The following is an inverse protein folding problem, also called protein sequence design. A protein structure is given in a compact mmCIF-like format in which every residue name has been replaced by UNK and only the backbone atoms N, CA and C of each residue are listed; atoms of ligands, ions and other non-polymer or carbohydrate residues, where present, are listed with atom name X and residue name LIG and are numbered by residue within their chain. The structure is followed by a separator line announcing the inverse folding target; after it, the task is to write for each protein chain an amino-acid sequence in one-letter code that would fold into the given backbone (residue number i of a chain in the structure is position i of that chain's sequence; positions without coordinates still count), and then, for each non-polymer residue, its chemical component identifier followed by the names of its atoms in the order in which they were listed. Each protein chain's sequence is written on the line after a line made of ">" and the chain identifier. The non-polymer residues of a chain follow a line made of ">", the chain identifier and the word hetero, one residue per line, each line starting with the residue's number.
data_IF_693931440685
#
_entry.id   IF_693931440685
#
_cell.length_a   1.000
_cell.length_b   1.000
_cell.length_c   1.000
_cell.angle_alpha   90.00
_cell.angle_beta   90.00
_cell.angle_gamma   90.00
#
_symmetry.space_group_name_H-M   'P 1'
#
loop_
_entity.id
_entity.type
_entity.pdbx_description
1 polymer ?
#
# COMPACT_ATOMS: atom_id res chain seq x y z
N UNK A 1 2.10 -29.76 21.28
CA UNK A 1 1.46 -28.55 21.88
C UNK A 1 0.20 -28.58 20.72
N UNK A 2 -0.62 -28.43 20.46
CA UNK A 2 -1.51 -28.16 19.67
C UNK A 2 -1.70 -26.74 19.31
N UNK A 3 -0.97 -26.62 17.79
CA UNK A 3 -0.99 -25.53 17.25
C UNK A 3 -2.40 -24.52 17.58
N UNK A 4 -2.42 -23.15 18.13
CA UNK A 4 -3.70 -22.43 17.78
C UNK A 4 -4.22 -22.15 16.01
N UNK A 5 -5.30 -22.08 16.21
CA UNK A 5 -5.96 -22.29 14.81
C UNK A 5 -6.22 -20.66 14.53
N UNK A 6 -5.91 -19.99 13.22
CA UNK A 6 -6.33 -18.61 13.19
C UNK A 6 -7.03 -18.76 11.54
N UNK A 7 -8.62 -18.23 11.65
CA UNK A 7 -9.18 -17.98 10.12
C UNK A 7 -8.79 -16.56 9.54
N UNK A 8 -8.47 -16.52 8.20
CA UNK A 8 -8.22 -15.71 7.46
C UNK A 8 -9.12 -15.42 6.22
N UNK A 9 -9.90 -14.13 6.67
CA UNK A 9 -10.87 -14.05 5.59
C UNK A 9 -10.71 -12.63 5.14
N UNK A 10 -11.35 -12.59 3.48
CA UNK A 10 -11.58 -13.66 2.76
C UNK A 10 -10.01 -13.85 2.59
N UNK A 11 -10.25 -15.42 1.93
CA UNK A 11 -9.20 -16.24 1.03
C UNK A 11 -8.52 -15.41 -0.39
N UNK A 12 -7.64 -14.18 -0.12
CA UNK A 12 -7.06 -13.20 -1.08
C UNK A 12 -5.76 -13.74 -2.28
N UNK A 13 -6.01 -13.87 -3.62
CA UNK A 13 -4.83 -14.34 -4.65
C UNK A 13 -4.82 -13.13 -5.44
N UNK A 14 -3.50 -13.06 -5.62
CA UNK A 14 -3.11 -11.96 -6.89
C UNK A 14 -2.25 -10.76 -6.15
N UNK A 15 -2.30 -9.64 -6.57
CA UNK A 15 -1.31 -8.40 -6.42
C UNK A 15 -1.21 -7.96 -5.79
N UNK A 16 -2.94 -7.11 -5.62
CA UNK A 16 -3.08 -5.86 -4.80
C UNK A 16 -2.77 -6.40 -3.38
N UNK A 17 -2.73 -4.82 -2.78
CA UNK A 17 -2.49 -4.73 -1.41
C UNK A 17 -3.07 -5.25 -0.38
N UNK A 18 -4.74 -6.40 -0.61
CA UNK A 18 -4.58 -7.09 0.27
C UNK A 18 -4.98 -8.44 0.43
N UNK A 19 -4.27 -8.85 -0.66
CA UNK A 19 -3.27 -9.89 -0.92
C UNK A 19 -2.06 -10.15 -0.54
N UNK A 20 -1.57 -9.13 -1.11
CA UNK A 20 -0.04 -9.03 -0.69
C UNK A 20 0.05 -9.21 1.19
N UNK A 21 -0.82 -8.29 2.14
CA UNK A 21 -0.99 -8.63 3.31
C UNK A 21 -1.40 -10.09 3.46
N UNK A 22 -2.57 -10.44 3.17
CA UNK A 22 -2.82 -11.98 3.44
C UNK A 22 -1.66 -12.79 3.10
N UNK A 23 -0.91 -13.19 2.07
CA UNK A 23 0.57 -13.71 1.52
C UNK A 23 1.13 -14.05 2.71
N UNK A 24 2.01 -12.41 2.87
CA UNK A 24 2.91 -12.64 3.98
C UNK A 24 2.73 -13.01 5.37
N UNK A 25 1.39 -12.24 5.94
CA UNK A 25 0.41 -12.52 7.06
C UNK A 25 0.57 -14.56 7.52
N UNK A 26 0.01 -14.37 6.40
CA UNK A 26 -0.08 -16.06 6.34
C UNK A 26 1.01 -17.28 6.16
N UNK A 27 1.88 -16.50 5.64
CA UNK A 27 3.27 -17.26 5.34
C UNK A 27 4.06 -16.99 7.13
N UNK A 28 3.83 -16.45 7.36
CA UNK A 28 4.64 -16.00 9.05
C UNK A 28 3.95 -16.47 9.81
N UNK A 29 2.61 -16.05 9.88
CA UNK A 29 2.21 -17.31 11.22
C UNK A 29 2.00 -19.03 10.95
N UNK A 30 1.82 -19.02 10.20
CA UNK A 30 2.70 -20.75 9.52
C UNK A 30 3.68 -21.09 10.13
N UNK A 31 4.84 -20.14 9.83
CA UNK A 31 6.45 -20.24 10.01
C UNK A 31 6.68 -20.31 11.58
N UNK A 32 5.85 -19.54 12.87
CA UNK A 32 5.35 -20.00 13.82
C UNK A 32 4.80 -20.59 14.63
N UNK A 33 4.36 -21.70 13.59
CA UNK A 33 3.43 -22.55 14.38
C UNK A 33 1.73 -22.90 14.61
N UNK A 34 1.56 -21.90 13.91
CA UNK A 34 -0.11 -21.53 13.61
C UNK A 34 -0.55 -22.07 12.33
N UNK A 35 -2.01 -22.72 12.78
CA UNK A 35 -2.52 -23.22 11.39
C UNK A 35 -3.26 -22.12 10.80
N UNK A 36 -3.85 -22.24 9.79
CA UNK A 36 -4.82 -20.77 8.94
C UNK A 36 -5.65 -21.84 8.13
N UNK A 37 -6.91 -21.50 8.67
CA UNK A 37 -7.95 -21.83 7.98
C UNK A 37 -9.10 -20.56 7.15
N UNK A 38 -9.89 -20.61 6.45
CA UNK A 38 -10.15 -19.79 5.57
C UNK A 38 -11.87 -19.79 5.96
N UNK A 39 -12.78 -21.03 6.68
CA UNK A 39 -13.53 -21.10 7.28
C UNK A 39 -13.24 -20.79 8.86
N UNK A 40 -14.23 -19.54 9.61
CA UNK A 40 -14.30 -18.85 10.77
C UNK A 40 -15.42 -19.96 11.28
N UNK A 41 -16.29 -21.01 10.80
CA UNK A 41 -16.75 -22.27 11.20
C UNK A 41 -16.10 -23.59 11.28
N UNK A 42 -14.65 -23.86 11.06
CA UNK A 42 -14.59 -24.58 10.81
C UNK A 42 -14.13 -24.97 12.77
N UNK A 43 -14.08 -26.34 12.45
CA UNK A 43 -13.36 -26.78 14.07
C UNK A 43 -11.91 -26.42 14.48
N UNK A 44 -12.00 -26.07 15.56
CA UNK A 44 -10.21 -26.01 16.54
C UNK A 44 -9.81 -24.53 16.40
N UNK A 45 -10.71 -23.50 15.19
CA UNK A 45 -10.94 -22.05 15.62
C UNK A 45 -10.89 -21.41 16.49
N UNK A 46 -9.64 -20.59 16.64
CA UNK A 46 -9.79 -19.71 18.26
C UNK A 46 -9.72 -18.14 17.77
N UNK A 47 -9.30 -17.52 16.66
CA UNK A 47 -9.30 -16.24 16.55
C UNK A 47 -9.70 -16.27 14.90
N UNK A 48 -10.56 -14.93 15.03
CA UNK A 48 -11.03 -14.43 13.03
C UNK A 48 -9.52 -13.73 13.17
N UNK A 49 -9.50 -13.21 12.01
CA UNK A 49 -9.02 -11.79 10.68
C UNK A 49 -9.86 -11.83 9.97
N UNK A 50 -10.22 -10.82 9.54
CA UNK A 50 -11.25 -10.27 8.46
C UNK A 50 -10.68 -9.36 8.04
N UNK A 51 -10.21 -9.24 6.85
CA UNK A 51 -9.48 -8.36 6.02
C UNK A 51 -10.14 -7.29 5.20
N UNK A 52 -10.56 -6.13 5.35
CA UNK A 52 -11.28 -5.44 5.08
C UNK A 52 -12.95 -5.59 5.06
N UNK A 53 -13.92 -6.35 4.38
CA UNK A 53 -14.95 -6.85 4.23
C UNK A 53 -15.17 -8.55 3.49
N UNK A 54 -16.09 -9.29 4.27
CA UNK A 54 -16.26 -10.39 3.49
C UNK A 54 -17.64 -11.05 3.59
N UNK A 55 -18.19 -11.55 2.62
CA UNK A 55 -19.39 -12.59 2.60
C UNK A 55 -19.59 -13.19 3.32
N UNK A 56 -18.86 -13.79 4.29
CA UNK A 56 -18.99 -15.03 5.26
C UNK A 56 -19.87 -14.39 6.43
N UNK A 57 -20.67 -13.75 5.98
CA UNK A 57 -20.88 -12.85 7.89
C UNK A 57 -21.87 -13.58 8.44
N UNK A 58 -22.59 -14.79 7.43
CA UNK A 58 -23.43 -16.18 8.69
C UNK A 58 -22.53 -16.54 9.08
N UNK A 59 -21.19 -17.11 9.03
CA UNK A 59 -20.07 -17.96 9.42
C UNK A 59 -19.36 -17.04 10.67
N UNK A 60 -19.19 -15.35 10.15
CA UNK A 60 -18.93 -15.02 11.11
C UNK A 60 -19.76 -14.69 12.33
N UNK A 61 -20.91 -14.89 12.15
CA UNK A 61 -21.74 -14.69 13.65
C UNK A 61 -22.11 -15.55 14.36
N UNK A 62 -21.91 -17.47 13.71
CA UNK A 62 -21.25 -18.28 14.23
C UNK A 62 -20.36 -18.27 15.13
N UNK A 63 -19.25 -17.97 14.68
CA UNK A 63 -17.76 -17.77 15.35
C UNK A 63 -18.07 -16.79 16.65
N UNK A 64 -19.04 -15.57 16.29
CA UNK A 64 -19.13 -14.78 17.52
C UNK A 64 -19.71 -15.43 18.74
N UNK A 65 -20.81 -16.13 18.21
CA UNK A 65 -22.30 -17.17 19.33
C UNK A 65 -21.08 -18.07 19.92
N UNK A 66 -19.79 -18.49 19.05
CA UNK A 66 -18.96 -19.45 20.13
C UNK A 66 -17.91 -19.06 20.72
N UNK A 67 -18.16 -17.53 21.32
CA UNK A 67 -17.09 -16.89 22.04
C UNK A 67 -16.43 -16.20 20.82
N UNK A 68 -15.53 -16.52 19.73
CA UNK A 68 -14.57 -16.47 18.97
C UNK A 68 -14.09 -15.18 18.98
N UNK A 69 -12.96 -14.74 18.95
CA UNK A 69 -12.74 -12.92 18.98
C UNK A 69 -12.71 -13.14 17.22
N UNK A 70 -12.71 -12.05 17.09
CA UNK A 70 -12.96 -11.58 15.67
C UNK A 70 -12.30 -9.82 15.74
N UNK A 71 -11.08 -9.91 14.97
CA UNK A 71 -10.42 -9.02 14.53
C UNK A 71 -10.19 -8.44 13.08
N UNK A 72 -10.60 -7.27 13.10
CA UNK A 72 -10.75 -6.55 11.27
C UNK A 72 -9.78 -5.65 11.29
N UNK A 73 -9.28 -5.60 10.07
CA UNK A 73 -8.18 -5.11 9.70
C UNK A 73 -8.88 -4.20 8.47
N UNK A 74 -8.65 -2.80 8.57
CA UNK A 74 -9.51 -1.72 7.57
C UNK A 74 -8.59 -0.79 7.00
N UNK A 75 -8.43 -1.16 5.85
CA UNK A 75 -7.58 -0.09 4.64
C UNK A 75 -8.89 1.07 4.13
N UNK A 76 -8.89 1.42 3.42
CA UNK A 76 -9.76 2.37 2.62
C UNK A 76 -10.78 2.10 2.46
N UNK A 77 -11.99 2.75 2.74
CA UNK A 77 -12.82 3.07 1.90
C UNK A 77 -12.82 3.47 0.03
N UNK A 78 -14.21 2.49 -0.20
CA UNK A 78 -14.31 2.68 -1.72
C UNK A 78 -15.12 4.05 -1.82
N UNK A 79 -14.25 5.05 -2.56
CA UNK A 79 -14.70 6.57 -2.49
C UNK A 79 -14.33 6.94 -4.31
N UNK A 80 -13.46 6.25 -4.85
CA UNK A 80 -13.16 6.85 -6.37
C UNK A 80 -14.66 6.69 -7.19
N UNK A 81 -15.30 5.98 -7.09
CA UNK A 81 -16.56 5.58 -7.96
C UNK A 81 -17.10 6.55 -7.98
N UNK A 82 -17.26 7.85 -6.51
CA UNK A 82 -18.15 9.19 -6.43
C UNK A 82 -17.91 10.16 -7.16
N UNK A 83 -16.17 10.10 -7.20
CA UNK A 83 -15.71 10.95 -8.34
C UNK A 83 -15.00 10.56 -9.72
N UNK A 84 -15.50 9.54 -10.12
CA UNK A 84 -15.29 8.99 -11.27
C UNK A 84 -16.00 8.44 -12.12
N UNK A 85 -16.42 8.43 -13.67
CA UNK A 85 -17.25 8.27 -14.54
C UNK A 85 -16.92 6.52 -14.43
N UNK A 86 -17.57 5.83 -13.59
CA UNK A 86 -17.50 4.34 -13.30
C UNK A 86 -18.71 3.94 -14.06
N UNK A 87 -18.95 2.03 -14.41
CA UNK A 87 -20.45 1.98 -14.78
C UNK A 87 -21.19 1.31 -13.34
N UNK A 88 -22.46 1.84 -13.29
CA UNK A 88 -23.48 1.69 -12.26
C UNK A 88 -22.93 0.63 -11.45
N UNK A 89 -22.77 -1.31 -12.13
CA UNK A 89 -22.60 -2.29 -11.50
C UNK A 89 -21.19 -2.11 -10.84
N UNK A 90 -20.51 -1.27 -11.01
CA UNK A 90 -18.99 -0.90 -9.84
C UNK A 90 -19.44 -0.17 -9.10
N UNK A 91 -19.96 1.22 -9.28
CA UNK A 91 -20.56 1.99 -8.10
C UNK A 91 -21.71 1.10 -6.87
N UNK A 92 -22.77 0.33 -7.63
CA UNK A 92 -23.57 -0.61 -6.50
C UNK A 92 -22.44 -1.89 -5.80
N UNK A 93 -21.45 -2.05 -6.37
CA UNK A 93 -20.38 -3.07 -5.89
C UNK A 93 -19.77 -2.45 -4.94
N UNK A 94 -18.71 -1.46 -5.30
CA UNK A 94 -18.55 -0.37 -3.83
C UNK A 94 -18.85 0.04 -3.01
N UNK A 95 -20.43 0.58 -3.18
CA UNK A 95 -20.95 0.64 -2.24
C UNK A 95 -21.86 -0.34 -1.16
N UNK A 96 -22.18 -1.65 -1.98
CA UNK A 96 -22.40 -3.30 -1.09
C UNK A 96 -20.88 -3.18 -0.40
N UNK A 97 -19.88 -3.05 -1.15
CA UNK A 97 -18.43 -3.60 0.00
C UNK A 97 -18.53 -2.37 1.12
N UNK A 98 -18.55 -1.19 1.07
CA UNK A 98 -18.04 -0.27 2.01
C UNK A 98 -19.12 -0.84 2.92
N UNK A 99 -21.13 -0.54 2.64
CA UNK A 99 -21.67 -1.72 3.55
C UNK A 99 -21.53 -2.75 4.92
N UNK A 100 -20.75 -3.67 3.68
CA UNK A 100 -20.00 -4.93 4.02
C UNK A 100 -19.37 -4.41 5.42
N UNK A 101 -18.41 -3.90 5.08
CA UNK A 101 -17.28 -3.33 6.11
C UNK A 101 -17.49 -2.67 7.54
N UNK A 102 -18.26 -1.92 7.15
CA UNK A 102 -19.19 -1.14 8.38
C UNK A 102 -19.89 -2.16 8.64
N UNK A 103 -20.36 -3.18 8.31
CA UNK A 103 -21.34 -4.03 9.21
C UNK A 103 -20.69 -4.92 10.18
N UNK A 104 -19.42 -5.17 9.34
CA UNK A 104 -18.67 -6.18 10.60
C UNK A 104 -17.96 -5.35 11.60
N UNK A 105 -17.65 -4.06 11.33
CA UNK A 105 -16.61 -3.05 12.29
C UNK A 105 -17.80 -2.74 13.11
N UNK A 106 -18.96 -2.99 13.06
CA UNK A 106 -20.21 -2.05 14.12
C UNK A 106 -20.79 -3.79 14.65
N UNK A 107 -20.75 -4.43 14.28
CA UNK A 107 -21.56 -5.54 14.74
C UNK A 107 -20.70 -6.85 15.37
N UNK A 108 -19.55 -7.24 14.09
CA UNK A 108 -19.19 -8.86 14.54
C UNK A 108 -17.71 -8.07 15.16
N UNK A 109 -16.77 -7.35 14.78
CA UNK A 109 -15.37 -7.10 15.10
C UNK A 109 -15.25 -7.11 16.70
N UNK A 110 -14.50 -7.43 17.20
CA UNK A 110 -14.31 -7.58 18.43
C UNK A 110 -13.12 -6.33 18.97
N UNK A 111 -12.51 -6.58 18.08
CA UNK A 111 -11.22 -5.38 17.55
C UNK A 111 -10.78 -4.65 16.05
N UNK A 112 -10.18 -3.92 16.35
CA UNK A 112 -10.41 -2.89 14.86
C UNK A 112 -9.08 -2.19 14.92
N UNK A 113 -8.18 -3.21 13.51
CA UNK A 113 -6.85 -2.85 13.09
C UNK A 113 -7.09 -2.07 11.73
N UNK A 114 -6.37 -0.77 12.21
CA UNK A 114 -6.56 0.33 11.24
C UNK A 114 -5.06 0.35 10.35
N UNK A 115 -4.99 0.68 9.49
CA UNK A 115 -3.23 0.20 8.57
C UNK A 115 -2.64 1.62 8.73
N UNK A 116 -3.64 2.66 9.28
CA UNK A 116 -2.79 4.18 9.50
C UNK A 116 -3.78 5.03 10.15
N UNK A 117 -3.22 6.06 10.60
CA UNK A 117 -3.62 7.12 11.65
C UNK A 117 -4.82 8.04 10.60
N UNK A 118 -4.11 8.11 9.14
CA UNK A 118 -5.01 8.54 8.00
C UNK A 118 -6.83 7.73 7.81
N UNK A 119 -6.24 6.01 7.84
CA UNK A 119 -7.31 5.25 7.50
C UNK A 119 -8.37 5.34 8.79
N UNK A 120 -7.71 5.25 10.24
CA UNK A 120 -9.06 5.31 10.96
C UNK A 120 -9.41 6.76 10.87
N UNK A 121 -9.11 8.10 10.81
CA UNK A 121 -9.54 8.94 10.94
C UNK A 121 -10.69 9.01 9.70
N UNK A 122 -10.04 8.58 8.13
CA UNK A 122 -11.37 8.47 7.73
C UNK A 122 -12.46 7.81 8.16
N UNK A 123 -12.55 7.10 8.54
CA UNK A 123 -13.10 5.75 9.06
C UNK A 123 -14.59 6.54 9.86
N UNK A 124 -14.00 7.02 11.24
CA UNK A 124 -14.53 7.95 11.83
C UNK A 124 -15.56 8.87 11.08
N UNK A 125 -14.63 9.84 10.52
CA UNK A 125 -15.81 11.14 9.89
C UNK A 125 -16.78 10.28 8.88
N UNK A 126 -16.43 8.98 7.66
CA UNK A 126 -17.36 8.81 7.08
C UNK A 126 -18.47 7.91 8.33
N UNK A 127 -18.49 7.07 9.14
CA UNK A 127 -19.27 6.35 9.70
C UNK A 127 -18.90 6.40 11.09
N UNK A 128 -18.20 7.17 11.62
CA UNK A 128 -18.48 7.76 13.40
C UNK A 128 -17.54 6.51 14.27
N UNK A 129 -17.51 6.92 15.44
CA UNK A 129 -16.88 5.72 16.63
C UNK A 129 -17.67 4.47 16.73
N UNK A 130 -17.17 3.73 16.94
CA UNK A 130 -18.01 2.34 17.54
C UNK A 130 -17.80 2.37 19.02
N UNK A 131 -16.85 2.73 19.63
CA UNK A 131 -16.08 2.71 20.83
C UNK A 131 -15.61 1.30 21.03
N UNK A 132 -15.37 0.35 20.14
CA UNK A 132 -14.49 -0.92 20.04
C UNK A 132 -12.63 -0.79 20.81
N UNK A 133 -12.27 -1.62 21.02
CA UNK A 133 -10.81 -1.26 20.72
C UNK A 133 -10.01 -1.52 19.96
N UNK A 134 -8.94 -0.43 19.70
CA UNK A 134 -8.57 -0.41 18.41
C UNK A 134 -6.96 -0.46 18.02
N UNK A 135 -5.92 -1.00 17.24
CA UNK A 135 -4.60 -0.62 16.72
C UNK A 135 -4.74 0.00 15.39
N UNK A 136 -3.37 0.93 15.59
CA UNK A 136 -3.24 1.44 14.73
C UNK A 136 -1.53 0.26 13.94
N UNK A 137 -1.97 -0.45 13.09
CA UNK A 137 -1.34 -1.17 11.97
C UNK A 137 -0.93 -1.25 11.18
N UNK A 138 0.51 -0.73 10.34
CA UNK A 138 0.92 -0.45 9.11
C UNK A 138 1.30 -1.68 8.55
N UNK A 139 1.44 -1.93 6.78
CA UNK A 139 1.72 -3.00 6.28
C UNK A 139 3.52 -3.49 7.12
N UNK A 140 3.43 -4.59 6.83
CA UNK A 140 4.64 -5.56 7.05
C UNK A 140 5.36 -6.33 5.40
N UNK A 141 6.49 -5.63 5.46
CA UNK A 141 7.88 -6.23 4.83
C UNK A 141 8.34 -7.56 5.04
N UNK A 142 8.95 -8.30 4.11
CA UNK A 142 9.64 -9.32 4.63
C UNK A 142 11.33 -8.33 4.29
N UNK A 143 11.96 -7.93 5.02
CA UNK A 143 13.11 -7.27 5.34
C UNK A 143 14.56 -7.84 4.92
N UNK A 144 14.20 -9.44 4.61
CA UNK A 144 15.52 -10.25 3.75
C UNK A 144 14.73 -10.40 2.56
N UNK A 145 13.85 -9.87 1.89
CA UNK A 145 13.26 -10.51 0.80
C UNK A 145 13.36 -8.73 0.20
N UNK A 146 13.45 -7.96 1.10
CA UNK A 146 13.08 -7.00 0.66
C UNK A 146 14.18 -6.10 0.98
N UNK A 147 15.33 -5.78 0.46
CA UNK A 147 16.69 -5.92 1.17
C UNK A 147 17.35 -4.60 0.11
N UNK A 148 18.09 -3.64 0.75
CA UNK A 148 18.80 -2.68 -0.04
C UNK A 148 20.31 -3.59 -0.59
N UNK A 149 20.66 -5.00 -0.20
CA UNK A 149 21.59 -5.56 -0.94
C UNK A 149 21.11 -6.51 -2.19
N UNK A 150 21.86 -6.61 -3.21
CA UNK A 150 21.64 -7.43 -4.36
C UNK A 150 22.89 -6.77 -5.52
N UNK A 151 22.83 -7.75 -6.62
CA UNK A 151 23.76 -6.88 -7.96
C UNK A 151 23.30 -6.04 -8.31
N UNK A 152 21.97 -5.66 -8.79
CA UNK A 152 21.07 -4.60 -9.34
C UNK A 152 21.96 -3.08 -8.42
N UNK A 153 22.12 -2.29 -8.81
CA UNK A 153 22.58 -0.99 -8.67
C UNK A 153 22.04 0.70 -9.66
N UNK A 154 21.86 1.55 -8.81
CA UNK A 154 21.71 2.69 -9.78
C UNK A 154 22.50 2.87 -10.96
N UNK A 155 21.41 2.79 -12.35
CA UNK A 155 22.75 3.87 -13.36
C UNK A 155 23.66 4.73 -12.96
N UNK A 156 24.69 4.80 -13.83
CA UNK A 156 25.79 6.15 -13.17
C UNK A 156 25.86 7.44 -14.38
N UNK A 157 25.22 6.67 -15.40
CA UNK A 157 25.09 7.77 -16.44
C UNK A 157 23.93 8.35 -16.62
N UNK A 158 22.65 8.41 -16.14
CA UNK A 158 21.36 9.04 -16.08
C UNK A 158 20.78 8.84 -14.54
N UNK A 159 19.87 9.34 -14.02
CA UNK A 159 18.65 9.24 -12.74
C UNK A 159 17.43 8.38 -13.27
N UNK A 160 17.08 7.66 -12.49
CA UNK A 160 15.76 6.64 -12.52
C UNK A 160 15.00 6.98 -11.65
N UNK A 161 13.99 7.68 -12.13
CA UNK A 161 12.96 7.88 -11.05
C UNK A 161 12.11 6.61 -11.55
N UNK A 162 11.44 5.69 -10.34
CA UNK A 162 10.89 4.30 -10.32
C UNK A 162 8.91 4.92 -10.15
N UNK A 163 7.89 4.47 -10.57
CA UNK A 163 6.73 4.67 -10.44
C UNK A 163 6.50 2.53 -10.23
N UNK A 164 6.07 2.07 -9.25
CA UNK A 164 5.18 0.83 -9.21
C UNK A 164 3.82 0.94 -8.85
N UNK A 165 2.91 0.47 -9.93
CA UNK A 165 1.29 0.44 -9.23
C UNK A 165 0.62 -0.80 -9.66
N UNK A 166 -0.21 -1.46 -9.38
CA UNK A 166 -0.97 -2.94 -9.40
C UNK A 166 -1.40 -2.71 -11.38
N UNK A 167 -1.68 -1.20 -11.15
CA UNK A 167 -2.77 -0.89 -12.42
C UNK A 167 -3.07 0.74 -12.73
N UNK A 168 -2.75 1.12 -13.62
CA UNK A 168 -2.59 2.82 -14.09
C UNK A 168 -3.62 2.80 -15.27
N UNK A 169 -5.10 2.21 -15.26
CA UNK A 169 -5.98 2.38 -16.85
C UNK A 169 -7.07 2.16 -15.84
N UNK A 170 -7.83 2.35 -16.84
CA UNK A 170 -9.39 2.04 -16.29
C UNK A 170 -10.00 2.98 -15.59
N UNK A 171 -9.59 4.58 -15.39
CA UNK A 171 -10.02 5.34 -14.44
C UNK A 171 -8.95 5.74 -13.20
N UNK A 172 -7.63 5.01 -13.27
CA UNK A 172 -6.56 5.14 -12.69
C UNK A 172 -5.24 5.64 -13.00
N UNK A 173 -5.35 6.60 -13.97
CA UNK A 173 -4.74 7.26 -14.99
C UNK A 173 -3.34 8.34 -13.83
N UNK A 174 -4.14 8.72 -13.11
CA UNK A 174 -4.29 9.97 -12.78
C UNK A 174 -2.73 9.64 -12.28
N UNK A 175 -2.21 8.89 -11.47
CA UNK A 175 -1.07 8.86 -10.99
C UNK A 175 -0.21 8.55 -11.97
N UNK A 176 0.17 7.86 -13.26
CA UNK A 176 0.56 7.66 -14.28
C UNK A 176 1.01 9.22 -15.23
N UNK A 177 -0.17 9.67 -15.14
CA UNK A 177 -0.06 11.51 -15.51
C UNK A 177 0.78 12.70 -14.69
N UNK A 178 0.69 12.14 -13.23
CA UNK A 178 1.02 12.79 -12.45
C UNK A 178 2.77 12.47 -12.66
N UNK A 179 2.92 10.92 -12.27
CA UNK A 179 4.36 10.55 -12.71
C UNK A 179 4.67 11.25 -13.77
N UNK A 180 4.47 11.43 -15.06
CA UNK A 180 4.89 11.91 -16.38
C UNK A 180 5.20 13.60 -16.22
N UNK A 181 4.01 14.02 -15.48
CA UNK A 181 4.40 15.40 -15.11
C UNK A 181 5.45 16.09 -14.25
N UNK A 182 5.71 14.92 -13.35
CA UNK A 182 6.75 15.14 -12.57
C UNK A 182 8.19 14.86 -13.65
N UNK A 183 8.26 13.96 -13.85
CA UNK A 183 9.50 13.52 -14.96
C UNK A 183 9.89 14.60 -15.87
N UNK A 184 8.56 14.98 -17.50
CA UNK A 184 9.06 16.14 -17.56
C UNK A 184 9.50 17.74 -17.23
N UNK A 185 9.07 17.87 -15.62
CA UNK A 185 9.84 19.23 -14.92
C UNK A 185 10.99 19.01 -14.24
N UNK A 186 11.56 17.86 -14.03
CA UNK A 186 12.38 16.88 -13.75
C UNK A 186 13.71 17.25 -14.87
N UNK A 187 13.19 16.89 -15.76
CA UNK A 187 14.36 17.08 -17.48
C UNK A 187 14.61 18.23 -17.88
N UNK A 188 13.86 19.36 -17.06
CA UNK A 188 14.45 20.90 -17.51
C UNK A 188 15.48 21.27 -17.12
N UNK A 189 15.06 20.51 -15.11
CA UNK A 189 16.02 20.81 -14.07
C UNK A 189 17.34 20.25 -13.99
N UNK A 190 17.60 19.27 -14.57
CA UNK A 190 18.61 18.30 -14.72
C UNK A 190 19.80 18.39 -15.69
N UNK A 191 20.85 18.26 -15.23
CA UNK A 191 21.84 18.34 -16.48
C UNK A 191 22.33 17.18 -17.35
N UNK A 192 21.39 15.98 -16.45
CA UNK A 192 21.69 14.60 -17.13
C UNK A 192 19.92 13.94 -16.88
N UNK A 193 20.25 13.03 -18.60
CA UNK A 193 19.31 12.14 -18.82
C UNK A 193 18.67 11.60 -17.67
N UNK A 194 16.93 11.97 -17.64
CA UNK A 194 16.08 11.09 -16.56
C UNK A 194 15.32 9.91 -17.43
N UNK A 195 15.87 8.86 -16.62
CA UNK A 195 14.67 7.35 -17.15
C UNK A 195 13.56 7.70 -16.31
N UNK A 196 11.94 7.07 -16.89
CA UNK A 196 11.18 7.16 -16.04
C UNK A 196 10.54 5.97 -15.75
N UNK A 197 10.53 4.93 -15.10
CA UNK A 197 10.47 3.64 -14.97
C UNK A 197 9.34 3.25 -14.39
N UNK A 198 8.00 3.14 -15.38
CA UNK A 198 6.39 2.63 -14.61
C UNK A 198 6.62 0.79 -15.06
N UNK A 199 6.38 0.38 -13.52
CA UNK A 199 5.97 -1.03 -13.66
C UNK A 199 4.46 -1.14 -13.60
N UNK A 200 3.65 -1.96 -13.71
CA UNK A 200 2.10 -1.74 -13.48
C UNK A 200 1.55 -2.25 -14.53
N UNK A 201 0.17 -2.59 -14.78
CA UNK A 201 -0.28 -3.08 -15.88
C UNK A 201 -1.23 -1.06 -16.26
N UNK A 202 -0.46 -1.09 -17.84
CA UNK A 202 -0.75 0.08 -18.44
C UNK A 202 -2.03 -0.29 -19.47
N UNK A 203 -2.85 0.43 -20.30
CA UNK A 203 -3.22 -0.20 -21.24
C UNK A 203 -2.48 0.51 -22.89
N UNK A 204 -2.41 -0.57 -23.87
CA UNK A 204 -1.13 -0.40 -24.65
C UNK A 204 -1.38 1.31 -26.00
N UNK A 205 -2.67 1.59 -25.57
CA UNK A 205 -3.29 3.00 -26.12
C UNK A 205 -2.45 4.05 -25.39
N UNK A 206 -2.80 4.10 -24.07
CA UNK A 206 -1.97 4.97 -23.20
C UNK A 206 -0.36 4.87 -23.22
N UNK A 207 -0.16 4.09 -23.34
CA UNK A 207 1.74 3.84 -23.48
C UNK A 207 2.06 4.41 -24.59
N UNK A 208 1.31 4.18 -25.87
CA UNK A 208 1.99 4.90 -27.49
C UNK A 208 1.23 6.65 -27.50
N UNK A 209 0.23 6.55 -26.40
CA UNK A 209 0.20 7.88 -26.27
C UNK A 209 1.02 8.87 -25.50
N UNK A 210 1.51 8.24 -24.57
CA UNK A 210 2.91 9.27 -24.04
C UNK A 210 4.02 8.95 -24.61
N UNK A 211 4.70 7.98 -24.63
CA UNK A 211 5.58 7.68 -24.94
C UNK A 211 5.97 8.85 -26.70
N UNK A 212 4.75 8.77 -27.36
CA UNK A 212 5.08 9.85 -28.56
C UNK A 212 4.63 11.46 -28.30
N UNK A 213 4.15 11.82 -27.20
CA UNK A 213 3.94 13.28 -27.14
C UNK A 213 4.59 13.54 -25.22
N UNK A 214 5.64 12.58 -24.78
CA UNK A 214 6.09 13.43 -23.41
C UNK A 214 7.24 14.01 -23.73
N UNK A 215 8.47 13.41 -24.98
CA UNK A 215 9.64 13.53 -24.98
C UNK A 215 10.61 13.51 -24.03
N UNK A 216 10.72 12.82 -22.85
CA UNK A 216 11.22 12.14 -21.90
C UNK A 216 11.70 10.49 -22.66
N UNK A 217 12.61 10.22 -21.93
CA UNK A 217 12.94 8.63 -21.91
C UNK A 217 11.88 7.85 -20.99
N UNK A 218 10.89 7.32 -21.56
CA UNK A 218 9.90 6.36 -20.74
C UNK A 218 9.83 5.31 -21.07
N UNK A 219 9.88 4.22 -20.00
CA UNK A 219 10.71 3.08 -19.90
C UNK A 219 8.86 2.47 -19.04
N UNK A 220 8.26 2.10 -19.88
CA UNK A 220 6.93 0.64 -19.12
C UNK A 220 7.32 -1.06 -19.85
N UNK A 221 7.32 -1.36 -18.50
CA UNK A 221 8.07 -2.91 -17.88
C UNK A 221 6.75 -3.71 -17.91
N UNK A 222 5.35 -3.16 -18.11
CA UNK A 222 4.56 -3.86 -17.38
C UNK A 222 4.25 -4.37 -16.40
N UNK A 223 3.27 -5.38 -16.23
CA UNK A 223 3.35 -6.32 -15.16
C UNK A 223 4.54 -7.25 -14.59
N UNK A 224 5.24 -7.11 -13.65
CA UNK A 224 6.90 -7.59 -13.32
C UNK A 224 6.57 -8.88 -12.14
N UNK A 225 7.19 -10.00 -12.43
CA UNK A 225 6.56 -11.04 -11.09
C UNK A 225 7.73 -10.13 -9.47
N UNK A 226 6.31 -10.17 -8.75
CA UNK A 226 6.69 -9.89 -7.21
C UNK A 226 8.45 -10.00 -6.84
N UNK A 227 8.70 -11.15 -7.18
CA UNK A 227 10.04 -11.83 -6.76
C UNK A 227 11.22 -10.52 -7.34
N UNK A 228 10.91 -9.83 -8.82
CA UNK A 228 11.44 -9.14 -9.27
C UNK A 228 11.86 -7.57 -8.84
N UNK A 229 10.43 -7.46 -8.37
CA UNK A 229 10.17 -6.00 -7.68
C UNK A 229 11.57 -5.31 -6.73
N UNK A 230 11.83 -6.00 -5.71
CA UNK A 230 13.12 -5.95 -5.41
C UNK A 230 14.15 -5.85 -5.66
N UNK A 231 15.15 -6.00 -6.87
CA UNK A 231 15.79 -5.98 -7.97
C UNK A 231 15.92 -4.00 -8.75
N UNK A 232 14.00 -4.12 -9.18
CA UNK A 232 13.80 -3.07 -9.87
C UNK A 232 13.99 -1.76 -8.61
N UNK A 233 13.97 -1.70 -7.48
CA UNK A 233 14.14 -0.78 -6.38
C UNK A 233 15.15 -0.56 -6.33
N UNK A 234 16.13 -1.46 -5.89
CA UNK A 234 17.47 -1.42 -5.59
C UNK A 234 18.29 -0.66 -7.15
N UNK A 235 17.94 -0.64 -8.86
CA UNK A 235 18.07 -0.24 -9.54
C UNK A 235 17.62 1.37 -10.02
N UNK A 236 16.95 1.87 -8.88
CA UNK A 236 16.55 3.30 -8.68
C UNK A 236 16.88 4.29 -7.87
N UNK A 237 17.02 5.68 -8.36
CA UNK A 237 17.61 6.13 -7.48
C UNK A 237 16.28 7.03 -6.51
N UNK A 238 15.20 6.81 -7.21
CA UNK A 238 13.70 7.27 -6.57
C UNK A 238 12.72 6.94 -6.88
N UNK A 239 11.51 6.40 -5.91
CA UNK A 239 10.39 6.32 -5.59
C UNK A 239 9.23 7.44 -6.08
N UNK A 240 8.52 7.66 -6.90
CA UNK A 240 7.27 8.55 -6.49
C UNK A 240 6.73 7.68 -6.37
N UNK A 241 5.75 7.99 -4.97
CA UNK A 241 4.40 7.41 -4.92
C UNK A 241 2.98 8.23 -5.58
N UNK A 242 2.66 7.31 -6.04
CA UNK A 242 1.54 7.42 -7.33
C UNK A 242 0.22 7.43 -6.81
N UNK A 243 -0.19 6.59 -5.83
CA UNK A 243 -1.41 6.74 -5.11
C UNK A 243 -2.11 7.90 -4.06
N UNK A 244 -3.41 7.97 -4.42
CA UNK A 244 -3.79 9.17 -3.65
C UNK A 244 -4.71 8.35 -2.64
N UNK A 245 -4.59 9.09 -1.45
CA UNK A 245 -5.40 8.71 -0.18
C UNK A 245 -5.39 7.54 0.27
N UNK A 246 -3.86 6.48 -0.53
CA UNK A 246 -3.64 5.28 0.19
C UNK A 246 -4.10 5.27 2.02
N UNK A 247 -4.59 4.43 2.08
CA UNK A 247 -4.55 3.73 3.39
C UNK A 247 -3.11 3.66 4.24
N UNK A 248 -2.22 2.32 3.48
CA UNK A 248 -0.90 2.35 3.69
C UNK A 248 -0.02 1.07 2.11
N UNK A 249 0.37 1.84 1.52
CA UNK A 249 0.66 1.93 -0.15
C UNK A 249 1.61 0.45 0.26
N UNK A 250 1.72 -0.43 -0.20
CA UNK A 250 2.71 -1.55 0.14
C UNK A 250 4.31 -1.27 -0.52
N UNK A 251 3.86 -0.48 -1.85
CA UNK A 251 5.17 -0.05 -2.70
C UNK A 251 5.87 1.20 -1.97
N UNK A 252 5.35 1.73 -1.00
CA UNK A 252 6.07 2.53 -0.05
C UNK A 252 7.29 1.83 0.85
N UNK A 253 6.02 0.91 1.32
CA UNK A 253 6.91 0.10 2.96
C UNK A 253 8.17 -0.68 2.39
N UNK A 254 8.00 -1.66 0.92
CA UNK A 254 8.81 -2.25 0.25
C UNK A 254 9.85 -1.21 -0.61
N UNK A 255 9.72 0.19 -0.79
CA UNK A 255 10.99 0.50 -1.52
C UNK A 255 11.84 1.43 -0.49
N UNK A 256 11.03 1.89 1.08
CA UNK A 256 11.87 1.52 2.22
C UNK A 256 13.04 0.50 2.70
N UNK A 257 12.22 -0.45 2.71
CA UNK A 257 12.64 -1.52 3.03
C UNK A 257 13.77 -1.96 1.80
N UNK A 258 14.18 -1.63 0.58
CA UNK A 258 15.45 -1.80 -0.15
C UNK A 258 15.78 -0.52 -0.49
N UNK A 259 15.51 0.16 0.84
CA UNK A 259 16.74 1.26 0.65
C UNK A 259 16.55 2.45 -0.26
N UNK A 260 15.47 2.83 -0.68
CA UNK A 260 15.38 3.44 -1.83
C UNK A 260 14.13 4.28 -1.47
N UNK A 261 14.55 5.73 -1.76
CA UNK A 261 13.91 6.96 -0.97
C UNK A 261 12.41 6.92 -1.42
N UNK A 262 11.60 7.88 -1.20
CA UNK A 262 10.24 7.87 -1.60
C UNK A 262 10.24 9.40 -1.83
N UNK A 263 9.56 10.01 -2.76
CA UNK A 263 9.13 11.86 -2.57
C UNK A 263 7.17 11.39 -3.22
N UNK A 264 6.76 11.79 -2.22
CA UNK A 264 5.26 11.73 -2.40
C UNK A 264 4.44 13.29 -2.26
N UNK A 265 3.32 13.45 -2.62
CA UNK A 265 2.23 14.32 -2.14
C UNK A 265 2.03 13.76 -0.81
N UNK A 266 1.49 14.85 0.33
CA UNK A 266 1.03 14.69 1.70
C UNK A 266 -0.93 13.87 1.68
N UNK A 267 -0.97 12.92 0.86
CA UNK A 267 -2.07 12.64 0.61
C UNK A 267 -2.35 11.21 1.65
N UNK A 268 -3.28 10.69 1.96
CA UNK A 268 -3.46 9.43 2.36
C UNK A 268 -2.13 9.15 3.72
N UNK A 269 -1.86 8.16 4.00
CA UNK A 269 -1.00 7.81 4.76
C UNK A 269 0.76 8.39 4.46
N UNK A 270 1.19 8.65 3.56
CA UNK A 270 2.24 9.11 2.87
C UNK A 270 2.87 9.98 3.87
N UNK A 271 2.05 10.62 4.66
CA UNK A 271 3.02 11.32 5.80
C UNK A 271 3.33 10.66 6.88
N UNK A 272 2.70 9.70 7.76
CA UNK A 272 2.99 8.92 8.13
C UNK A 272 4.38 7.92 8.04
N UNK A 273 4.63 7.14 6.95
CA UNK A 273 5.06 6.54 6.16
C UNK A 273 6.50 6.82 5.84
N UNK A 274 6.79 8.42 5.44
CA UNK A 274 7.68 8.62 4.83
C UNK A 274 8.39 9.36 6.21
N UNK A 275 9.30 9.23 6.57
CA UNK A 275 9.67 10.18 8.00
C UNK A 275 11.49 10.21 8.00
N UNK A 276 11.71 10.67 9.18
CA UNK A 276 13.29 10.35 9.57
C UNK A 276 13.91 10.90 8.47
N UNK A 277 14.30 11.12 7.30
CA UNK A 277 14.93 11.53 6.02
C UNK A 277 14.63 10.34 4.83
N UNK A 278 13.68 9.44 5.51
CA UNK A 278 13.69 8.34 4.37
C UNK A 278 13.04 8.99 2.79
N UNK A 279 12.64 9.80 2.86
CA UNK A 279 12.50 10.72 1.51
C UNK A 279 11.58 12.09 2.02
N UNK A 280 10.83 12.44 1.21
CA UNK A 280 10.05 13.95 1.10
C UNK A 280 8.73 13.79 0.44
N UNK A 281 8.13 14.10 1.59
CA UNK A 281 6.16 14.78 1.79
C UNK A 281 6.34 16.19 1.46
N UNK A 282 5.50 16.66 0.45
CA UNK A 282 5.23 17.54 0.04
C UNK A 282 3.56 17.97 -0.54
N UNK A 283 2.88 19.43 0.17
CA UNK A 283 1.58 19.81 -0.04
C UNK A 283 0.85 19.04 -1.21
N UNK A 284 -0.13 18.56 -1.65
CA UNK A 284 -0.45 18.13 -2.27
C UNK A 284 -1.16 19.78 -3.59
N UNK A 285 -1.53 20.87 -2.72
CA UNK A 285 -1.89 22.04 -3.12
C UNK A 285 -2.70 22.15 -3.66
N UNK A 286 -3.71 21.29 -4.01
CA UNK A 286 -5.38 20.60 -4.27
C UNK A 286 -6.06 20.53 -3.75
N UNK A 287 -7.34 20.41 -4.32
CA UNK A 287 -8.47 18.87 -3.49
C UNK A 287 -7.76 17.82 -4.06
N UNK A 288 -7.19 16.95 -3.98
CA UNK A 288 -7.16 15.66 -3.98
C UNK A 288 -8.24 14.41 -3.83
N UNK A 289 -8.98 14.78 -2.87
CA UNK A 289 -10.47 14.13 -3.27
C UNK A 289 -11.20 14.60 -4.60
N UNK A 290 -11.12 15.43 -5.40
CA UNK A 290 -11.56 15.61 -6.28
C UNK A 290 -10.68 15.85 -7.35
N UNK A 291 -9.90 14.70 -7.14
CA UNK A 291 -8.54 14.58 -8.23
C UNK A 291 -8.08 15.93 -9.40
N UNK A 292 -7.99 17.05 -8.52
CA UNK A 292 -7.70 18.37 -9.30
C UNK A 292 -6.73 18.00 -9.54
N UNK A 293 -5.71 18.64 -10.36
CA UNK A 293 -3.76 18.85 -10.47
C UNK A 293 -3.18 19.16 -9.58
N UNK A 294 -1.97 18.86 -8.92
CA UNK A 294 -1.53 18.76 -7.82
C UNK A 294 -0.38 20.26 -8.31
N UNK A 295 0.33 20.89 -7.00
CA UNK A 295 1.16 21.86 -7.20
C UNK A 295 2.78 20.99 -7.53
N UNK A 296 3.16 20.93 -8.53
CA UNK A 296 4.40 20.09 -8.67
C UNK A 296 5.76 20.78 -8.53
N UNK A 297 5.90 21.75 -8.24
CA UNK A 297 7.05 22.85 -7.79
C UNK A 297 7.89 22.02 -6.15
N UNK A 298 6.89 22.01 -5.35
CA UNK A 298 7.79 22.04 -4.18
C UNK A 298 7.83 19.86 -4.63
N UNK A 299 7.60 19.17 -5.26
CA UNK A 299 7.92 17.72 -5.63
C UNK A 299 9.16 17.85 -6.55
N UNK A 300 8.70 18.65 -7.27
CA UNK A 300 10.67 19.00 -8.17
C UNK A 300 11.60 18.79 -7.44
N UNK A 301 11.39 20.30 -6.33
CA UNK A 301 12.55 20.73 -5.71
C UNK A 301 12.80 19.26 -4.69
N UNK A 302 11.95 18.70 -3.87
CA UNK A 302 12.11 17.44 -2.88
C UNK A 302 12.75 16.39 -3.81
N UNK A 303 12.39 16.27 -5.15
CA UNK A 303 13.38 15.36 -6.10
C UNK A 303 14.64 15.52 -5.88
N UNK A 304 14.67 16.51 -6.48
CA UNK A 304 16.28 17.06 -6.53
C UNK A 304 17.09 17.46 -5.34
N UNK A 305 16.78 17.35 -4.06
CA UNK A 305 16.82 17.36 -2.85
C UNK A 305 17.44 15.55 -2.31
N UNK A 306 16.75 14.62 -2.87
CA UNK A 306 16.97 13.39 -2.68
C UNK A 306 17.98 12.89 -3.52
N UNK A 307 18.22 13.44 -5.21
CA UNK A 307 19.00 13.49 -5.81
C UNK A 307 20.54 13.40 -5.52
N UNK A 308 20.43 14.41 -5.01
CA UNK A 308 21.50 15.61 -4.28
C UNK A 308 22.36 14.48 -3.38
N UNK A 309 21.56 14.10 -2.09
CA UNK A 309 21.64 13.77 -1.04
C UNK A 309 21.83 11.97 -0.96
N UNK A 310 21.21 10.99 -1.80
CA UNK A 310 21.47 9.83 -1.85
C UNK A 310 21.66 8.68 -0.90
N UNK A 311 23.24 9.08 -0.65
CA UNK A 311 23.52 7.77 0.40
C UNK A 311 22.81 8.35 1.91
N UNK A 312 22.51 9.37 2.33
CA UNK A 312 21.69 9.92 3.15
C UNK A 312 20.36 8.77 3.44
N UNK A 313 19.71 9.70 2.26
CA UNK A 313 17.95 9.35 2.11
C UNK A 313 18.13 8.06 1.94
N UNK A 314 18.67 7.00 1.14
CA UNK A 314 18.96 5.69 1.02
C UNK A 314 19.05 4.96 2.75
N UNK A 315 19.92 5.24 3.34
CA UNK A 315 20.32 4.88 4.73
C UNK A 315 18.89 5.17 5.70
N UNK A 316 18.32 5.82 5.61
CA UNK A 316 17.10 6.89 6.37
C UNK A 316 15.98 5.77 6.32
N UNK A 317 15.82 5.58 4.31
CA UNK A 317 14.93 4.74 4.31
C UNK A 317 14.83 3.13 4.98
N UNK A 318 15.97 2.51 4.65
CA UNK A 318 16.42 1.25 5.26
C UNK A 318 15.83 0.97 6.42
N UNK A 319 16.72 2.52 7.68
CA UNK A 319 16.39 2.11 9.02
C UNK A 319 14.86 2.87 9.23
N UNK A 320 13.96 3.72 8.47
CA UNK A 320 12.69 3.37 8.83
C UNK A 320 12.15 2.15 8.28
N UNK A 321 11.99 1.38 7.61
CA UNK A 321 11.61 0.07 7.12
C UNK A 321 11.76 -0.87 8.55
N UNK A 322 13.22 -1.02 8.85
CA UNK A 322 13.15 -1.77 10.01
C UNK A 322 12.54 -1.44 11.40
N UNK A 323 12.25 -0.53 11.62
CA UNK A 323 11.87 0.32 12.95
C UNK A 323 10.40 0.12 12.84
N UNK A 324 9.71 -0.26 11.83
CA UNK A 324 8.22 0.89 11.89
C UNK A 324 7.50 -1.06 10.67
N UNK A 325 8.63 -1.31 9.94
CA UNK A 325 7.96 -2.32 8.63
C UNK A 325 8.06 -3.63 9.25
N UNK A 326 8.71 -4.47 9.68
CA UNK A 326 9.39 -5.44 9.72
C UNK A 326 7.98 -6.41 9.78
N UNK A 327 7.66 -7.71 8.81
CA UNK A 327 6.54 -8.67 8.98
C UNK A 327 6.55 -8.54 10.28
N UNK A 328 7.56 -9.23 10.95
CA UNK A 328 7.97 -10.24 12.00
C UNK A 328 6.87 -9.51 13.59
N UNK A 329 7.22 -7.98 13.38
CA UNK A 329 6.95 -7.32 14.23
C UNK A 329 5.73 -6.79 14.28
N UNK A 330 5.29 -6.96 12.91
CA UNK A 330 3.96 -6.39 12.27
C UNK A 330 2.78 -7.75 13.01
N UNK A 331 3.15 -9.02 12.51
CA UNK A 331 2.66 -10.25 12.81
C UNK A 331 2.73 -10.20 14.47
N UNK A 332 3.31 -9.82 15.42
CA UNK A 332 3.38 -9.91 16.71
C UNK A 332 2.13 -9.18 17.09
N UNK A 333 2.30 -8.13 16.49
CA UNK A 333 1.04 -7.15 16.95
C UNK A 333 -0.45 -7.78 16.64
N UNK A 334 -0.51 -8.18 15.66
CA UNK A 334 -1.84 -8.98 14.91
C UNK A 334 -2.40 -10.06 16.18
N UNK A 335 -1.08 -10.78 16.28
CA UNK A 335 -1.52 -12.20 17.36
C UNK A 335 -1.30 -11.31 18.79
N UNK A 336 -1.29 -10.44 19.24
CA UNK A 336 -1.77 -10.25 20.55
C UNK A 336 -3.24 -8.95 20.38
N UNK A 337 -3.52 -8.70 19.14
CA UNK A 337 -4.92 -8.44 18.42
C UNK A 337 -5.48 -9.32 18.39
N UNK A 338 -5.66 -10.14 18.21
CA UNK A 338 -6.18 -11.83 17.93
C UNK A 338 -6.03 -12.91 19.19
N UNK A 339 -5.31 -13.00 20.28
CA UNK A 339 -5.12 -13.80 21.41
C UNK A 339 -4.68 -12.73 22.28
N UNK A 340 -5.17 -11.69 22.89
CA UNK A 340 -5.37 -10.78 24.34
C UNK A 340 -4.95 -12.03 25.28
N UNK A 341 -3.78 -11.30 26.17
CA UNK A 341 -3.39 -11.56 27.27
C UNK A 341 -4.91 -12.10 28.43
#
# INVERSE_FOLDING_TARGET
>A
MTSATIAVLPKLEGLAGPASFYGRFTKTVRERGFSVHNDPAAPGVEAVLVIAGTKHIPQLWRAKRRGIRIVQRLDNINWQHKHMRTSIYHYVRSEIGNVIMQTIRRNLADHIVYQSHFAREWWLDVYGSTGKPFDIIYNGVDLQEYSPFGSEVPPTDHLRLLVVEGRMSGGQEKGLENAINLAQRLQKELDQPLELVVIGKVASDIQAHWQSSTGIWLNFLGQVPRADIPAHMRSAHLLFSADLNGACPNVVVESLACGLPVISFDTGALPELVKDNSGIVVPYGSDVWKMEQPVFKPLVQAALEVFNNQPQYRQSARQQAENCFDINHVVDRYLTALFPA
#
